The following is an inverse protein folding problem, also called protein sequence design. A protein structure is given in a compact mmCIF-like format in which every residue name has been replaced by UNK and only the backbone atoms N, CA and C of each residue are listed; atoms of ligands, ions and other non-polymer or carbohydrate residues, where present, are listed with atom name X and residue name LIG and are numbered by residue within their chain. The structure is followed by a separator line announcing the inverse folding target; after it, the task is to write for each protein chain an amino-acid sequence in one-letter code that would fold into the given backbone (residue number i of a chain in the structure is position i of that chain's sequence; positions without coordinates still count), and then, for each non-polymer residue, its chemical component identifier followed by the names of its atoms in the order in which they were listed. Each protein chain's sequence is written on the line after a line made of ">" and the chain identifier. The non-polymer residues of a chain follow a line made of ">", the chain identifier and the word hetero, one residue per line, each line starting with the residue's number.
data_IF_710032490480
#
_entry.id   IF_710032490480
#
_cell.length_a   1.000
_cell.length_b   1.000
_cell.length_c   1.000
_cell.angle_alpha   90.00
_cell.angle_beta   90.00
_cell.angle_gamma   90.00
#
_symmetry.space_group_name_H-M   'P 1'
#
loop_
_entity.id
_entity.type
_entity.pdbx_description
1 polymer ?
#
# COMPACT_ATOMS: atom_id res chain seq x y z
N UNK A 1 2.01 -35.41 30.14
CA UNK A 1 1.78 -34.30 28.69
C UNK A 1 1.98 -32.93 29.35
N UNK A 2 2.58 -32.55 28.63
CA UNK A 2 3.41 -31.85 27.96
C UNK A 2 2.89 -30.61 27.87
N UNK A 3 3.53 -29.10 27.67
CA UNK A 3 5.01 -29.15 27.29
C UNK A 3 5.42 -27.23 27.07
N UNK A 4 6.69 -27.02 27.36
CA UNK A 4 7.36 -25.97 27.24
C UNK A 4 7.56 -25.38 26.08
N UNK A 5 7.66 -24.03 25.77
CA UNK A 5 9.16 -23.36 25.61
C UNK A 5 8.98 -22.37 26.41
N UNK A 6 10.13 -21.33 26.87
CA UNK A 6 11.85 -21.02 27.04
C UNK A 6 11.89 -20.49 26.02
N UNK A 7 12.72 -19.44 26.52
CA UNK A 7 13.58 -17.94 25.83
C UNK A 7 14.08 -17.05 27.40
N UNK A 8 15.07 -17.39 28.09
CA UNK A 8 16.05 -17.30 28.01
C UNK A 8 16.40 -15.95 28.38
N UNK A 9 17.38 -15.77 29.78
CA UNK A 9 18.24 -14.69 29.81
C UNK A 9 19.24 -15.00 31.16
N UNK A 10 19.84 -15.75 31.54
CA UNK A 10 20.69 -16.06 32.88
C UNK A 10 22.17 -15.22 32.72
N UNK A 11 22.42 -14.55 33.26
CA UNK A 11 23.52 -13.69 33.31
C UNK A 11 24.34 -14.49 34.29
N UNK A 12 24.95 -15.26 33.57
CA UNK A 12 26.73 -16.01 34.23
C UNK A 12 27.60 -15.42 33.34
N UNK A 13 28.47 -14.66 33.94
CA UNK A 13 29.82 -14.46 33.91
C UNK A 13 30.85 -14.70 35.27
N UNK A 14 30.42 -16.12 35.98
CA UNK A 14 31.89 -16.33 36.91
C UNK A 14 32.67 -16.77 36.58
N UNK A 15 33.72 -16.39 36.16
CA UNK A 15 34.82 -17.61 35.41
C UNK A 15 36.22 -17.20 35.33
N UNK A 16 37.61 -17.81 36.68
CA UNK A 16 38.34 -17.59 36.85
C UNK A 16 39.75 -17.41 35.69
N UNK A 17 40.12 -16.37 36.33
CA UNK A 17 41.65 -16.43 34.79
C UNK A 17 42.17 -17.75 34.27
N UNK A 18 43.03 -18.13 33.44
CA UNK A 18 44.09 -18.48 33.30
C UNK A 18 45.35 -17.85 32.36
N UNK A 19 46.31 -17.40 32.44
CA UNK A 19 47.61 -17.08 31.76
C UNK A 19 47.33 -17.09 30.13
N UNK A 20 47.79 -16.15 29.65
CA UNK A 20 49.13 -16.13 29.23
C UNK A 20 49.39 -15.02 27.59
N UNK A 21 50.26 -14.33 27.95
CA UNK A 21 51.12 -13.32 26.38
C UNK A 21 50.52 -12.47 25.56
N UNK A 22 50.30 -11.41 25.30
CA UNK A 22 52.09 -10.91 25.07
C UNK A 22 51.75 -9.27 24.78
N UNK A 23 52.58 -8.97 25.03
CA UNK A 23 53.78 -7.73 24.54
C UNK A 23 53.04 -5.89 24.83
N UNK A 24 53.50 -5.86 26.32
CA UNK A 24 54.65 -4.53 25.60
C UNK A 24 54.94 -3.53 27.20
N UNK A 25 55.93 -4.08 28.13
CA UNK A 25 56.39 -2.98 29.00
C UNK A 25 57.88 -3.22 29.15
N UNK A 26 58.53 -2.19 28.51
CA UNK A 26 60.16 -1.92 28.70
C UNK A 26 60.48 -2.12 30.20
N UNK A 27 60.86 -3.04 30.66
CA UNK A 27 61.56 -3.12 32.30
C UNK A 27 63.13 -2.65 32.04
N UNK A 28 63.40 -1.94 32.84
CA UNK A 28 65.28 -1.90 33.65
C UNK A 28 65.11 -1.80 34.85
N UNK A 29 65.67 -3.53 35.47
CA UNK A 29 65.79 -3.80 36.43
C UNK A 29 66.62 -2.82 37.53
N UNK A 30 66.95 -3.19 38.46
CA UNK A 30 68.33 -2.80 39.57
C UNK A 30 67.53 -4.18 40.18
N UNK A 31 67.95 -5.35 40.14
CA UNK A 31 69.21 -6.02 40.71
C UNK A 31 70.04 -5.71 42.16
N UNK A 32 69.17 -5.71 42.80
CA UNK A 32 69.87 -6.10 44.43
C UNK A 32 71.32 -7.00 44.10
N UNK A 33 72.55 -6.06 44.21
CA UNK A 33 73.47 -6.62 44.08
C UNK A 33 74.47 -6.82 45.09
N UNK A 34 74.87 -8.26 45.27
CA UNK A 34 75.78 -8.38 46.90
C UNK A 34 76.43 -6.89 47.28
N UNK A 35 76.69 -7.22 48.81
CA UNK A 35 77.71 -7.05 49.76
C UNK A 35 78.99 -7.66 49.66
N UNK A 36 79.84 -7.56 48.11
CA UNK A 36 81.53 -8.12 48.34
C UNK A 36 81.98 -7.01 49.30
N UNK A 37 82.36 -7.52 50.10
CA UNK A 37 83.61 -7.56 51.27
C UNK A 37 84.86 -7.11 50.73
N UNK A 38 85.74 -6.14 50.28
CA UNK A 38 86.89 -5.68 49.76
C UNK A 38 86.81 -4.68 50.81
N UNK A 39 88.08 -5.11 52.22
CA UNK A 39 88.72 -4.35 53.07
C UNK A 39 90.26 -4.07 52.22
N UNK A 40 90.13 -3.15 51.02
CA UNK A 40 91.46 -3.20 50.37
C UNK A 40 92.02 -2.19 51.52
N UNK A 41 93.09 -3.03 52.39
CA UNK A 41 94.15 -2.50 53.04
C UNK A 41 94.62 -1.64 52.35
N UNK A 42 94.85 -0.41 52.12
CA UNK A 42 95.76 0.75 51.46
C UNK A 42 97.15 0.56 52.11
N UNK A 43 97.96 0.05 52.84
CA UNK A 43 99.18 -0.05 53.66
C UNK A 43 99.59 -1.69 53.42
N UNK A 44 99.51 -2.19 52.14
CA UNK A 44 100.34 -3.67 51.98
C UNK A 44 101.71 -3.41 51.69
N UNK A 45 102.77 -3.41 52.71
CA UNK A 45 103.90 -3.22 52.96
C UNK A 45 104.48 -4.45 52.30
N UNK A 46 104.49 -4.14 50.44
CA UNK A 46 105.28 -5.01 49.98
C UNK A 46 106.70 -4.34 49.54
N UNK A 47 107.66 -5.20 50.57
CA UNK A 47 109.37 -5.31 49.87
C UNK A 47 109.55 -5.71 48.66
N UNK A 48 108.95 -5.83 47.46
CA UNK A 48 109.46 -6.47 46.01
C UNK A 48 110.89 -5.58 45.92
N UNK A 49 111.83 -6.73 45.65
CA UNK A 49 113.04 -6.38 45.29
C UNK A 49 112.37 -5.77 43.60
N UNK A 50 113.52 -4.54 43.19
CA UNK A 50 113.07 -4.17 41.91
C UNK A 50 115.08 -4.08 41.20
N UNK A 51 114.60 -5.05 40.16
CA UNK A 51 116.04 -5.47 39.22
C UNK A 51 115.54 -4.61 38.13
N UNK A 52 116.20 -3.53 37.75
CA UNK A 52 116.15 -3.09 36.49
C UNK A 52 115.99 -3.47 35.37
N UNK A 53 115.20 -3.38 34.64
CA UNK A 53 115.38 -4.15 32.80
C UNK A 53 114.65 -2.87 32.48
N UNK A 54 115.51 -1.93 31.30
CA UNK A 54 115.75 -1.21 30.72
C UNK A 54 114.53 -1.37 29.43
N UNK A 55 113.44 -0.52 29.63
CA UNK A 55 112.62 0.20 28.99
C UNK A 55 112.85 0.83 27.74
N UNK A 56 112.48 0.43 26.31
CA UNK A 56 112.52 0.89 25.49
C UNK A 56 111.95 2.09 24.91
N UNK A 57 112.57 2.86 24.43
CA UNK A 57 112.56 4.35 24.33
C UNK A 57 110.90 4.79 24.51
N UNK A 58 110.25 3.94 22.91
CA UNK A 58 108.74 4.41 22.18
C UNK A 58 107.91 4.13 23.70
N UNK A 59 108.46 2.98 24.35
CA UNK A 59 107.57 2.59 25.54
C UNK A 59 107.50 3.28 26.97
N UNK A 60 108.50 3.96 27.29
CA UNK A 60 108.81 4.83 28.36
C UNK A 60 108.11 6.32 27.81
N UNK A 61 108.07 6.57 26.93
CA UNK A 61 107.31 8.00 25.71
C UNK A 61 105.85 7.81 26.12
N UNK A 62 105.28 6.73 25.55
CA UNK A 62 103.67 6.28 25.64
C UNK A 62 103.47 6.05 27.31
N UNK A 63 103.84 5.73 27.85
CA UNK A 63 103.45 5.66 29.58
C UNK A 63 103.80 7.35 30.13
N UNK A 64 104.52 7.80 30.04
CA UNK A 64 104.54 9.39 30.17
C UNK A 64 103.38 10.19 29.29
N UNK A 65 102.83 9.64 28.39
CA UNK A 65 101.76 10.64 27.64
C UNK A 65 100.68 10.22 28.31
N UNK A 66 100.21 9.02 28.61
CA UNK A 66 99.12 8.60 29.17
C UNK A 66 98.96 8.70 30.39
N UNK A 67 100.71 9.04 31.70
CA UNK A 67 99.74 9.75 32.80
C UNK A 67 100.06 10.95 32.77
N UNK A 68 100.34 11.84 31.85
CA UNK A 68 100.02 13.13 31.61
C UNK A 68 98.50 13.07 31.29
N UNK A 69 97.78 12.94 30.39
CA UNK A 69 96.65 12.39 30.03
C UNK A 69 95.64 11.96 31.13
N UNK A 70 96.17 10.86 32.16
CA UNK A 70 95.73 10.51 32.86
C UNK A 70 95.42 11.45 34.01
N UNK A 71 96.78 12.46 34.02
CA UNK A 71 96.79 13.67 34.99
C UNK A 71 95.67 15.07 35.06
N UNK A 72 95.61 14.78 33.25
CA UNK A 72 94.89 15.94 33.11
C UNK A 72 93.44 15.78 32.92
N UNK A 73 93.35 14.50 33.04
CA UNK A 73 91.39 13.89 33.55
C UNK A 73 91.34 14.18 34.58
N UNK A 74 92.72 13.74 35.49
CA UNK A 74 92.03 13.51 37.11
C UNK A 74 91.96 15.42 37.21
N UNK A 75 92.89 15.92 36.71
CA UNK A 75 92.48 18.19 37.42
C UNK A 75 91.19 18.05 36.44
N UNK A 76 90.83 17.32 35.11
CA UNK A 76 89.41 18.36 34.72
C UNK A 76 88.11 17.37 35.73
N UNK A 77 88.32 15.80 36.51
CA UNK A 77 87.55 15.81 37.28
C UNK A 77 87.18 16.18 38.68
N UNK A 78 88.22 16.64 38.76
CA UNK A 78 88.86 17.32 39.80
C UNK A 78 88.17 19.46 40.16
N UNK A 79 87.99 19.61 38.56
CA UNK A 79 87.41 20.80 38.80
C UNK A 79 85.99 20.91 38.44
N UNK A 80 85.73 19.42 38.11
CA UNK A 80 84.14 19.35 38.21
C UNK A 80 83.77 19.30 39.18
N UNK A 81 84.12 17.89 40.00
CA UNK A 81 83.54 18.25 41.68
C UNK A 81 84.03 19.39 42.29
N UNK A 82 84.86 20.22 41.80
CA UNK A 82 84.86 21.62 42.41
C UNK A 82 83.86 22.54 42.12
N UNK A 83 83.25 22.40 40.73
CA UNK A 83 82.45 23.08 40.57
C UNK A 83 80.54 22.24 41.13
N UNK A 84 80.40 21.20 41.21
CA UNK A 84 79.19 20.19 41.68
C UNK A 84 79.24 21.17 43.19
N UNK A 85 80.82 21.27 44.16
CA UNK A 85 80.47 20.85 45.63
C UNK A 85 80.15 22.44 45.80
N UNK A 86 80.53 23.45 44.33
CA UNK A 86 79.94 25.23 45.18
C UNK A 86 78.87 25.12 44.59
N UNK A 87 78.15 24.72 43.71
CA UNK A 87 76.68 24.19 43.38
C UNK A 87 75.65 23.76 44.21
N UNK A 88 76.03 22.56 44.97
CA UNK A 88 75.55 21.87 46.21
C UNK A 88 75.39 23.42 47.29
N UNK A 89 76.38 23.49 47.65
CA UNK A 89 77.13 25.13 48.65
C UNK A 89 76.11 25.93 48.23
N UNK A 90 75.54 26.60 47.33
CA UNK A 90 74.69 27.61 46.70
C UNK A 90 72.89 27.15 47.44
N UNK A 91 72.73 25.79 46.52
CA UNK A 91 71.65 25.04 46.64
C UNK A 91 71.33 25.12 48.21
N UNK A 92 72.21 24.49 49.39
CA UNK A 92 71.90 24.64 50.81
C UNK A 92 71.70 25.80 51.53
N UNK A 93 72.50 26.94 50.69
CA UNK A 93 72.25 28.63 51.58
C UNK A 93 70.63 28.78 50.61
N UNK A 94 70.64 28.07 49.62
CA UNK A 94 69.36 28.73 49.00
C UNK A 94 68.36 28.27 50.37
N UNK A 95 68.07 27.08 50.40
CA UNK A 95 67.16 26.47 51.30
C UNK A 95 67.20 26.90 52.53
N UNK A 96 68.36 27.30 53.45
CA UNK A 96 68.64 27.78 54.16
C UNK A 96 67.67 29.29 54.53
N UNK A 97 67.92 30.52 53.36
CA UNK A 97 67.43 31.32 53.39
C UNK A 97 65.77 31.52 53.19
N UNK A 98 65.35 29.77 52.33
CA UNK A 98 64.08 29.93 52.43
C UNK A 98 63.30 29.03 52.85
N UNK A 99 63.80 28.75 54.25
CA UNK A 99 63.11 28.21 55.54
C UNK A 99 63.10 29.13 56.09
N UNK A 100 64.17 30.25 56.62
CA UNK A 100 64.35 31.32 57.62
C UNK A 100 63.27 32.61 57.14
N UNK A 101 62.31 32.27 56.00
CA UNK A 101 62.05 33.50 55.55
C UNK A 101 60.02 32.50 55.81
N UNK A 102 59.80 31.44 56.66
CA UNK A 102 59.07 30.68 56.59
C UNK A 102 58.57 30.68 58.04
N UNK A 103 56.52 31.03 58.54
CA UNK A 103 56.48 31.76 59.71
C UNK A 103 56.40 30.27 60.70
N UNK A 104 56.65 29.26 60.17
CA UNK A 104 56.82 28.48 61.08
C UNK A 104 58.11 28.45 62.05
N UNK A 105 59.18 29.01 61.48
CA UNK A 105 60.39 29.02 62.27
C UNK A 105 60.26 30.38 62.97
N UNK A 106 60.62 30.27 64.43
CA UNK A 106 60.83 31.75 65.70
C UNK A 106 62.06 32.66 64.58
N UNK A 107 61.20 33.82 64.71
CA UNK A 107 62.61 35.05 64.06
C UNK A 107 63.77 34.67 64.87
N UNK A 108 65.21 34.61 64.21
CA UNK A 108 66.16 34.40 65.45
C UNK A 108 67.37 32.95 65.54
N UNK A 109 66.17 32.14 65.34
CA UNK A 109 66.69 30.49 65.53
C UNK A 109 66.82 29.89 64.24
N UNK A 110 68.02 28.92 64.27
CA UNK A 110 68.40 27.87 63.58
C UNK A 110 67.12 27.15 63.08
N UNK A 111 67.27 26.46 61.43
CA UNK A 111 65.97 25.65 61.53
C UNK A 111 66.66 24.05 61.83
N UNK A 112 66.10 23.95 62.73
CA UNK A 112 66.16 22.63 63.74
C UNK A 112 66.01 21.56 62.29
N UNK A 113 66.79 19.91 61.99
CA UNK A 113 66.35 19.50 60.98
C UNK A 113 64.61 18.35 60.99
N UNK A 114 64.45 17.97 62.63
CA UNK A 114 63.31 17.77 63.12
C UNK A 114 62.07 18.58 63.19
N UNK A 115 62.44 20.00 63.41
CA UNK A 115 60.73 20.92 62.97
C UNK A 115 60.70 20.75 61.56
N UNK A 116 61.67 20.93 60.45
CA UNK A 116 61.21 21.09 59.57
C UNK A 116 60.66 20.03 58.73
N UNK A 117 61.58 18.83 59.17
CA UNK A 117 60.44 17.04 58.75
C UNK A 117 58.89 17.25 59.17
N UNK A 118 59.12 17.18 61.16
CA UNK A 118 57.75 17.35 60.99
C UNK A 118 56.42 18.51 60.49
N UNK A 119 56.88 19.68 60.20
CA UNK A 119 56.41 20.94 59.34
C UNK A 119 56.17 19.86 58.07
N UNK A 120 56.87 19.47 57.53
CA UNK A 120 56.57 19.21 55.54
C UNK A 120 55.91 17.78 55.99
N UNK A 121 55.92 17.23 56.93
CA UNK A 121 55.06 16.05 56.75
C UNK A 121 53.46 16.71 57.26
N UNK A 122 53.28 17.62 57.93
CA UNK A 122 52.12 18.32 58.31
C UNK A 122 51.55 19.29 57.14
N UNK A 123 52.40 19.78 56.15
CA UNK A 123 51.92 20.27 54.83
C UNK A 123 51.66 18.97 54.55
N UNK A 124 52.23 17.90 53.93
CA UNK A 124 51.98 16.74 53.00
C UNK A 124 50.64 16.29 53.38
N UNK A 125 50.29 16.33 54.69
CA UNK A 125 49.11 15.60 54.80
C UNK A 125 48.14 17.06 54.83
N UNK A 126 47.96 17.79 54.86
CA UNK A 126 47.53 19.14 54.48
C UNK A 126 47.20 19.16 53.24
N UNK A 127 48.07 19.17 52.32
CA UNK A 127 48.08 18.75 50.65
C UNK A 127 47.05 17.99 50.34
N UNK A 128 47.24 16.74 50.68
CA UNK A 128 46.37 15.38 50.87
C UNK A 128 45.18 15.37 51.10
N UNK A 129 44.75 16.24 51.96
CA UNK A 129 43.43 16.17 52.72
C UNK A 129 42.82 17.48 51.96
N UNK A 130 43.48 18.27 51.47
CA UNK A 130 42.84 19.22 50.99
C UNK A 130 42.64 18.57 48.78
N UNK A 131 43.56 17.98 48.85
CA UNK A 131 43.23 17.57 47.47
C UNK A 131 42.16 15.96 47.67
N UNK A 132 41.64 15.42 48.27
CA UNK A 132 40.52 14.70 48.92
C UNK A 132 39.29 15.62 48.67
N UNK A 133 39.66 16.78 49.52
CA UNK A 133 38.58 17.55 49.46
C UNK A 133 38.05 18.49 47.52
N UNK A 134 39.14 18.47 47.13
CA UNK A 134 38.69 18.96 45.97
C UNK A 134 38.35 17.94 44.87
N UNK A 135 38.54 17.04 45.47
CA UNK A 135 38.36 15.65 44.26
C UNK A 135 36.81 15.33 44.36
N UNK A 136 36.52 15.71 46.14
CA UNK A 136 35.36 15.07 46.65
C UNK A 136 34.13 16.82 45.89
N UNK A 137 34.40 17.55 46.07
CA UNK A 137 33.44 18.97 45.34
C UNK A 137 33.37 18.50 43.58
N UNK A 138 34.45 18.12 43.04
CA UNK A 138 34.31 18.00 41.17
C UNK A 138 33.64 16.79 41.29
N UNK A 139 33.74 16.00 42.19
CA UNK A 139 32.70 14.58 41.70
C UNK A 139 31.00 15.62 42.05
N UNK A 140 30.91 16.40 43.45
CA UNK A 140 29.36 17.00 43.39
C UNK A 140 29.32 18.14 42.61
N UNK A 141 30.19 18.48 42.20
CA UNK A 141 30.03 19.26 40.70
C UNK A 141 29.69 18.50 39.76
N UNK A 142 29.91 17.74 38.94
CA UNK A 142 29.67 16.65 38.53
C UNK A 142 28.39 15.92 38.43
N UNK A 143 28.26 15.60 39.11
CA UNK A 143 26.61 15.06 39.98
C UNK A 143 25.40 15.50 39.63
N UNK A 144 25.63 17.17 39.79
CA UNK A 144 24.76 18.60 39.77
C UNK A 144 24.78 18.97 38.54
N UNK A 145 25.60 18.83 37.71
CA UNK A 145 25.45 19.10 36.07
C UNK A 145 24.72 18.35 35.83
N UNK A 146 24.92 16.68 35.40
CA UNK A 146 24.11 15.90 35.48
C UNK A 146 22.53 16.28 35.80
N UNK A 147 22.32 16.12 36.97
CA UNK A 147 21.25 16.71 37.79
C UNK A 147 20.17 17.35 37.32
N UNK A 148 21.05 18.85 37.03
CA UNK A 148 20.54 19.71 36.59
C UNK A 148 20.24 19.35 35.06
N UNK A 149 20.87 18.62 33.77
CA UNK A 149 20.43 18.59 33.21
C UNK A 149 19.15 17.44 32.32
N UNK A 150 18.95 16.37 33.34
CA UNK A 150 18.04 15.97 34.28
C UNK A 150 16.53 16.51 34.04
N UNK A 151 16.58 17.69 35.05
CA UNK A 151 15.94 18.90 35.48
C UNK A 151 15.66 19.59 34.01
N UNK A 152 16.43 20.27 33.28
CA UNK A 152 15.73 20.96 32.22
C UNK A 152 15.39 20.04 31.27
N UNK A 153 15.92 19.02 30.61
CA UNK A 153 15.14 18.15 29.90
C UNK A 153 13.26 17.86 30.71
N UNK A 154 13.11 17.57 32.00
CA UNK A 154 11.58 17.41 32.03
C UNK A 154 11.11 18.38 32.28
N UNK A 155 11.81 19.76 32.47
CA UNK A 155 11.08 20.72 31.93
C UNK A 155 10.42 20.97 30.80
N UNK A 156 11.52 20.87 29.90
CA UNK A 156 11.47 20.79 27.91
C UNK A 156 10.17 19.79 27.91
N UNK A 157 10.29 18.64 28.09
CA UNK A 157 8.66 17.34 28.23
C UNK A 157 7.83 18.27 28.99
N UNK A 158 7.43 18.29 30.19
CA UNK A 158 6.69 19.31 30.58
C UNK A 158 5.84 20.59 29.77
N UNK A 159 6.97 21.33 28.93
CA UNK A 159 6.61 22.39 28.43
C UNK A 159 5.76 22.03 27.28
N UNK A 160 6.41 20.98 26.36
CA UNK A 160 5.90 19.91 25.13
C UNK A 160 4.42 19.64 25.54
N UNK A 161 3.99 19.00 26.77
CA UNK A 161 3.01 18.40 26.66
C UNK A 161 1.88 19.28 27.49
N UNK A 162 2.34 20.10 27.92
CA UNK A 162 1.49 21.58 27.81
C UNK A 162 0.81 22.11 26.41
N UNK A 163 1.96 22.38 25.56
CA UNK A 163 1.94 23.15 24.25
C UNK A 163 0.81 21.69 23.60
N UNK A 164 0.21 20.70 23.71
CA UNK A 164 0.33 19.39 23.05
C UNK A 164 -1.54 19.68 23.65
N UNK A 165 -1.54 19.47 25.40
CA UNK A 165 -2.87 20.06 25.93
C UNK A 165 -3.11 20.93 25.06
N UNK A 166 -2.33 22.56 24.97
CA UNK A 166 -3.46 23.60 24.97
C UNK A 166 -3.47 23.69 23.41
N UNK A 167 -3.16 22.77 22.36
CA UNK A 167 -4.12 22.39 21.01
C UNK A 167 -5.15 21.12 21.03
N UNK A 168 -5.07 20.28 21.89
CA UNK A 168 -6.25 19.40 22.15
C UNK A 168 -7.85 20.55 23.13
N UNK A 169 -7.22 20.93 23.86
CA UNK A 169 -8.19 22.03 24.75
C UNK A 169 -8.28 22.86 23.90
N UNK A 170 -7.83 23.53 22.51
CA UNK A 170 -8.24 24.53 21.67
C UNK A 170 -9.68 23.89 21.09
N UNK A 171 -10.75 23.73 21.18
CA UNK A 171 -11.77 23.37 21.04
C UNK A 171 -11.67 23.21 19.40
N UNK A 172 -11.49 21.75 18.87
CA UNK A 172 -11.93 20.71 17.80
C UNK A 172 -13.98 21.23 17.73
N UNK A 173 -14.09 22.32 16.78
CA UNK A 173 -15.42 22.55 16.15
C UNK A 173 -16.56 22.53 16.77
N UNK A 174 -17.56 22.93 17.79
CA UNK A 174 -18.58 22.94 18.25
C UNK A 174 -19.05 22.61 19.10
N UNK A 175 -18.60 21.20 19.47
CA UNK A 175 -19.67 20.73 20.41
C UNK A 175 -18.96 20.52 22.33
N UNK A 176 -17.74 20.93 22.11
CA UNK A 176 -17.69 21.85 23.42
C UNK A 176 -17.96 23.36 23.96
N UNK A 177 -18.24 23.91 23.04
CA UNK A 177 -19.40 25.16 23.30
C UNK A 177 -20.76 24.44 23.37
N UNK A 178 -21.18 23.59 22.44
CA UNK A 178 -22.20 23.47 23.83
C UNK A 178 -22.65 22.81 24.73
N UNK A 179 -21.49 22.31 25.47
CA UNK A 179 -20.96 21.49 26.47
C UNK A 179 -20.98 22.62 27.84
N UNK A 180 -20.55 24.38 27.09
CA UNK A 180 -20.29 25.05 27.91
C UNK A 180 -21.50 26.30 27.76
N UNK A 181 -22.17 25.88 26.96
CA UNK A 181 -23.12 26.85 27.40
C UNK A 181 -24.39 26.28 28.25
N UNK A 182 -25.01 26.59 28.82
CA UNK A 182 -26.31 25.91 29.63
C UNK A 182 -27.28 25.49 28.36
N UNK A 183 -27.56 24.36 28.76
CA UNK A 183 -28.50 23.47 28.40
C UNK A 183 -29.62 24.46 27.58
N UNK A 184 -30.42 25.36 28.83
CA UNK A 184 -31.35 26.39 28.37
C UNK A 184 -30.88 27.17 27.59
N UNK A 185 -29.78 28.09 27.49
CA UNK A 185 -29.50 28.73 26.65
C UNK A 185 -29.12 28.36 25.99
N UNK A 186 -28.38 27.43 25.07
CA UNK A 186 -28.12 26.43 24.03
C UNK A 186 -29.46 26.46 23.37
N UNK A 187 -30.35 26.10 23.82
CA UNK A 187 -31.59 25.95 23.18
C UNK A 187 -32.39 27.34 23.00
N UNK A 188 -32.47 28.61 23.70
CA UNK A 188 -33.20 29.82 22.89
C UNK A 188 -32.08 30.23 21.88
N UNK A 189 -30.22 29.95 22.21
CA UNK A 189 -29.96 30.36 20.73
C UNK A 189 -30.15 29.80 19.55
N UNK A 190 -30.57 28.43 19.54
CA UNK A 190 -30.90 27.60 18.57
C UNK A 190 -32.02 28.02 18.24
N UNK A 191 -33.24 28.32 19.55
CA UNK A 191 -34.64 28.77 19.07
C UNK A 191 -34.72 30.09 18.31
N UNK A 192 -33.67 30.93 18.76
CA UNK A 192 -33.49 32.49 17.81
C UNK A 192 -33.27 31.97 16.81
N UNK A 193 -31.72 31.58 16.59
CA UNK A 193 -31.51 31.35 15.08
C UNK A 193 -32.09 30.71 14.25
N UNK A 194 -33.06 29.87 14.66
CA UNK A 194 -33.69 29.23 13.72
C UNK A 194 -35.21 30.20 12.87
N UNK A 195 -35.47 31.25 14.43
CA UNK A 195 -36.60 31.79 13.81
C UNK A 195 -35.76 33.20 13.29
N UNK A 196 -34.70 33.23 13.08
CA UNK A 196 -34.48 34.25 12.40
C UNK A 196 -33.99 33.54 10.61
N UNK A 197 -33.51 32.39 10.44
CA UNK A 197 -34.01 32.08 9.09
C UNK A 197 -34.71 31.68 8.72
N UNK A 198 -35.88 31.59 9.32
CA UNK A 198 -37.75 31.62 8.88
C UNK A 198 -38.14 33.33 8.51
N UNK A 199 -37.50 34.29 9.11
CA UNK A 199 -38.11 35.43 9.11
C UNK A 199 -37.09 35.79 7.91
N UNK A 200 -36.08 35.48 7.51
CA UNK A 200 -35.18 35.55 6.21
C UNK A 200 -35.89 34.89 4.97
N UNK A 201 -36.40 33.99 5.14
CA UNK A 201 -36.66 33.13 4.34
C UNK A 201 -38.47 33.57 3.78
N UNK A 202 -38.78 34.51 4.73
CA UNK A 202 -40.25 34.91 5.21
C UNK A 202 -39.95 36.49 3.90
N UNK A 203 -38.63 37.79 4.21
CA UNK A 203 -38.70 38.46 3.62
C UNK A 203 -38.26 38.45 2.20
N UNK A 204 -37.36 37.24 1.98
CA UNK A 204 -37.31 36.95 0.79
C UNK A 204 -38.21 36.81 0.23
N UNK A 205 -39.05 35.68 0.58
CA UNK A 205 -40.45 35.27 -0.45
C UNK A 205 -41.39 36.14 -0.81
N UNK A 206 -41.54 37.43 0.58
CA UNK A 206 -42.38 38.86 0.44
C UNK A 206 -41.17 39.73 -0.55
N UNK A 207 -40.09 40.02 -0.62
CA UNK A 207 -39.54 40.68 -1.64
C UNK A 207 -39.74 39.79 -2.88
N UNK A 208 -39.30 38.38 -3.59
CA UNK A 208 -39.63 37.92 -4.51
C UNK A 208 -41.12 37.67 -4.51
N UNK A 209 -42.00 38.00 -3.94
CA UNK A 209 -43.48 38.37 -4.63
C UNK A 209 -43.84 39.69 -4.64
N UNK A 210 -43.00 40.71 -3.57
CA UNK A 210 -42.96 42.23 -4.77
C UNK A 210 -42.56 42.17 -6.26
N UNK A 211 -41.18 41.52 -6.27
CA UNK A 211 -40.90 41.79 -7.63
C UNK A 211 -41.44 41.35 -8.61
N UNK A 212 -42.20 39.91 -8.33
CA UNK A 212 -43.77 39.64 -9.45
C UNK A 212 -44.41 40.35 -9.33
N UNK A 213 -45.27 41.11 -8.50
CA UNK A 213 -45.88 42.43 -8.60
C UNK A 213 -45.66 43.29 -9.22
N UNK A 214 -44.60 43.81 -8.92
CA UNK A 214 -43.81 45.20 -10.01
C UNK A 214 -43.75 44.69 -11.09
N UNK A 215 -43.62 43.32 -11.60
CA UNK A 215 -43.41 42.74 -13.03
C UNK A 215 -44.69 43.25 -13.82
N UNK A 216 -44.02 44.19 -14.72
CA UNK A 216 -45.21 44.82 -15.71
C UNK A 216 -45.10 43.97 -17.01
N UNK A 217 -45.66 43.31 -17.88
CA UNK A 217 -45.65 42.72 -19.06
C UNK A 217 -45.03 43.76 -19.88
N UNK A 218 -45.26 45.43 -19.87
CA UNK A 218 -44.66 45.95 -20.49
C UNK A 218 -42.69 46.51 -20.27
N UNK A 219 -42.81 45.91 -19.66
CA UNK A 219 -41.42 46.46 -18.80
C UNK A 219 -40.20 45.85 -19.64
N UNK A 220 -39.14 46.25 -19.67
CA UNK A 220 -37.84 45.78 -20.77
C UNK A 220 -37.46 43.98 -21.15
N UNK A 221 -37.53 43.45 -19.14
CA UNK A 221 -37.49 42.24 -19.07
C UNK A 221 -38.63 41.34 -18.66
N UNK A 222 -40.02 42.11 -18.88
CA UNK A 222 -41.33 41.62 -18.63
C UNK A 222 -41.92 41.17 -20.44
N UNK A 223 -41.15 42.16 -20.72
CA UNK A 223 -41.45 41.91 -22.72
C UNK A 223 -40.57 40.69 -23.21
N UNK A 224 -39.01 40.45 -22.61
CA UNK A 224 -38.20 39.72 -23.10
C UNK A 224 -38.63 38.16 -22.48
N UNK A 225 -39.62 38.17 -20.97
CA UNK A 225 -39.55 36.74 -20.74
C UNK A 225 -40.98 36.48 -21.29
N UNK A 226 -41.75 37.46 -21.77
CA UNK A 226 -43.13 37.36 -22.82
C UNK A 226 -42.76 36.52 -23.99
N UNK A 227 -41.66 37.01 -24.15
CA UNK A 227 -41.14 36.74 -25.38
C UNK A 227 -40.67 35.56 -25.60
N UNK A 228 -40.03 35.10 -24.08
CA UNK A 228 -39.37 33.85 -24.33
C UNK A 228 -40.23 32.50 -24.20
N UNK A 229 -41.22 32.99 -23.16
CA UNK A 229 -42.51 31.77 -23.36
C UNK A 229 -43.39 31.93 -24.14
N UNK A 230 -43.35 32.79 -25.12
CA UNK A 230 -44.10 32.43 -26.42
C UNK A 230 -43.42 31.52 -27.40
N UNK A 231 -42.39 31.68 -27.46
CA UNK A 231 -40.86 30.85 -28.05
C UNK A 231 -41.08 29.49 -27.62
N UNK A 232 -40.83 29.06 -26.24
CA UNK A 232 -41.22 27.88 -25.91
C UNK A 232 -42.41 27.01 -26.21
N UNK A 233 -43.59 28.26 -26.21
CA UNK A 233 -44.59 27.68 -26.58
C UNK A 233 -44.81 27.12 -27.85
N UNK A 234 -44.31 27.94 -28.91
CA UNK A 234 -44.95 27.80 -30.28
C UNK A 234 -43.28 26.58 -30.26
N UNK A 235 -42.44 26.38 -29.72
CA UNK A 235 -41.51 25.05 -29.77
C UNK A 235 -42.05 23.87 -29.00
N UNK A 236 -42.73 24.16 -28.31
CA UNK A 236 -43.49 22.90 -27.59
C UNK A 236 -44.61 21.97 -28.34
N UNK A 237 -45.27 23.23 -29.15
CA UNK A 237 -46.59 22.98 -30.18
C UNK A 237 -45.94 22.31 -31.07
N UNK A 238 -44.95 22.43 -31.89
CA UNK A 238 -43.75 22.21 -33.03
C UNK A 238 -43.61 20.98 -32.74
N UNK A 239 -43.25 20.43 -31.58
CA UNK A 239 -42.84 18.80 -30.79
C UNK A 239 -43.61 18.17 -30.97
N UNK A 240 -45.38 18.79 -30.58
CA UNK A 240 -46.25 18.29 -30.44
C UNK A 240 -46.78 17.81 -31.81
N UNK A 241 -46.60 18.48 -32.93
CA UNK A 241 -47.29 18.63 -33.90
C UNK A 241 -46.45 17.44 -34.65
N UNK A 242 -45.02 17.62 -34.83
CA UNK A 242 -43.87 16.27 -35.54
C UNK A 242 -44.22 15.23 -34.82
N UNK A 243 -44.83 15.11 -33.30
CA UNK A 243 -44.89 13.36 -32.56
C UNK A 243 -46.39 13.14 -33.47
N UNK A 244 -47.53 13.88 -33.06
CA UNK A 244 -48.28 13.57 -34.34
C UNK A 244 -48.44 13.48 -35.24
N UNK A 245 -47.99 13.96 -36.26
CA UNK A 245 -47.94 13.93 -37.41
C UNK A 245 -47.08 12.42 -38.16
N UNK A 246 -45.53 12.38 -37.40
CA UNK A 246 -45.09 10.94 -37.65
C UNK A 246 -45.45 9.37 -36.77
N UNK A 247 -47.01 9.28 -36.18
CA UNK A 247 -47.82 8.47 -35.62
C UNK A 247 -48.90 8.49 -37.29
N UNK A 248 -49.44 9.49 -37.03
CA UNK A 248 -50.59 9.77 -38.38
C UNK A 248 -49.87 9.16 -39.42
N UNK A 249 -48.67 9.65 -40.24
CA UNK A 249 -48.10 9.11 -41.29
C UNK A 249 -47.93 7.55 -41.27
N UNK A 250 -47.43 6.82 -40.01
CA UNK A 250 -47.55 5.60 -39.99
C UNK A 250 -48.36 4.82 -39.81
N UNK A 251 -49.41 5.48 -39.31
CA UNK A 251 -51.17 4.94 -39.55
C UNK A 251 -51.38 4.80 -40.77
N UNK A 252 -51.20 5.87 -41.69
CA UNK A 252 -51.45 6.34 -43.14
C UNK A 252 -51.09 5.28 -43.94
N UNK A 253 -49.50 4.48 -43.53
CA UNK A 253 -49.03 3.93 -44.32
C UNK A 253 -49.25 2.30 -44.30
N UNK A 254 -49.85 2.27 -43.23
CA UNK A 254 -50.54 0.92 -42.12
C UNK A 254 -51.54 0.37 -43.09
N UNK A 255 -52.52 1.82 -43.30
CA UNK A 255 -53.82 1.88 -43.61
C UNK A 255 -53.91 1.37 -45.41
N UNK A 256 -53.05 1.78 -45.68
CA UNK A 256 -52.34 2.04 -47.44
C UNK A 256 -52.09 0.21 -47.81
N UNK A 257 -51.50 -0.07 -46.93
CA UNK A 257 -51.02 -1.68 -47.38
C UNK A 257 -51.63 -2.93 -46.84
N UNK A 258 -53.15 -2.40 -46.02
CA UNK A 258 -54.26 -3.06 -45.87
C UNK A 258 -55.28 -3.02 -46.98
N UNK A 259 -55.51 -1.83 -47.59
CA UNK A 259 -55.85 -1.24 -48.75
C UNK A 259 -55.49 -2.30 -49.68
N UNK A 260 -54.42 -2.26 -50.23
CA UNK A 260 -53.50 -2.92 -51.14
C UNK A 260 -53.60 -4.58 -50.26
N UNK A 261 -53.41 -5.19 -49.18
CA UNK A 261 -54.23 -6.58 -49.29
C UNK A 261 -54.82 -6.90 -49.68
N UNK A 262 -56.15 -6.50 -49.07
CA UNK A 262 -57.54 -5.93 -49.38
C UNK A 262 -58.27 -6.69 -51.16
N UNK A 263 -57.71 -5.28 -51.84
CA UNK A 263 -57.71 -5.31 -53.12
C UNK A 263 -57.41 -6.56 -53.60
N UNK A 264 -55.68 -7.25 -53.18
CA UNK A 264 -55.65 -8.29 -53.72
C UNK A 264 -56.51 -9.98 -53.37
N UNK A 265 -56.71 -9.64 -52.41
CA UNK A 265 -57.90 -10.81 -51.74
C UNK A 265 -58.98 -11.05 -52.51
N UNK A 266 -59.63 -9.85 -52.43
CA UNK A 266 -60.96 -9.87 -53.66
C UNK A 266 -60.44 -9.68 -55.16
N UNK A 267 -59.68 -9.57 -55.53
CA UNK A 267 -59.11 -9.94 -56.71
C UNK A 267 -59.09 -11.74 -56.98
N UNK A 268 -58.35 -12.28 -56.19
CA UNK A 268 -57.86 -13.85 -55.79
C UNK A 268 -59.43 -14.42 -56.07
N UNK A 269 -60.17 -13.70 -55.01
CA UNK A 269 -61.79 -14.53 -54.75
C UNK A 269 -62.69 -14.18 -56.10
N UNK A 270 -62.51 -13.31 -56.58
CA UNK A 270 -63.04 -12.80 -58.25
C UNK A 270 -62.65 -13.97 -59.62
N UNK A 271 -61.14 -14.17 -58.88
CA UNK A 271 -60.39 -15.20 -59.93
C UNK A 271 -61.17 -16.77 -59.69
N UNK A 272 -61.07 -16.83 -58.41
CA UNK A 272 -61.75 -18.30 -57.76
C UNK A 272 -63.21 -18.57 -58.48
N UNK A 273 -64.23 -17.71 -58.51
CA UNK A 273 -65.53 -17.47 -58.82
C UNK A 273 -65.60 -17.79 -60.49
N UNK A 274 -64.68 -17.07 -60.96
CA UNK A 274 -65.04 -17.58 -62.54
C UNK A 274 -64.54 -18.67 -62.96
N UNK A 275 -63.43 -19.19 -61.96
CA UNK A 275 -62.72 -20.73 -62.55
C UNK A 275 -64.08 -21.46 -61.67
N UNK A 276 -65.08 -21.34 -61.15
CA UNK A 276 -66.04 -22.39 -60.36
C UNK A 276 -67.22 -21.91 -61.04
N UNK A 277 -67.41 -21.09 -62.27
CA UNK A 277 -68.65 -20.63 -62.84
C UNK A 277 -67.76 -21.60 -64.39
N UNK A 278 -66.33 -21.56 -64.74
CA UNK A 278 -66.26 -22.22 -65.82
C UNK A 278 -66.08 -23.89 -65.49
N UNK A 279 -65.93 -24.07 -64.47
CA UNK A 279 -66.16 -25.75 -63.70
C UNK A 279 -67.59 -26.12 -63.62
N UNK A 280 -68.21 -25.32 -63.53
CA UNK A 280 -70.14 -25.92 -63.53
C UNK A 280 -70.56 -25.70 -64.82
N UNK A 281 -70.36 -24.72 -65.82
CA UNK A 281 -70.81 -24.90 -67.50
C UNK A 281 -69.99 -26.02 -67.34
N UNK A 282 -68.48 -26.45 -67.69
CA UNK A 282 -68.20 -28.02 -68.45
C UNK A 282 -69.01 -28.93 -67.76
N UNK A 283 -68.94 -29.16 -66.61
CA UNK A 283 -69.92 -30.09 -65.71
C UNK A 283 -71.41 -30.29 -66.34
N UNK A 284 -72.11 -29.03 -66.66
CA UNK A 284 -73.42 -29.17 -67.06
C UNK A 284 -73.29 -29.63 -68.48
N UNK A 285 -72.44 -29.17 -69.19
CA UNK A 285 -72.30 -30.02 -70.80
C UNK A 285 -71.75 -31.24 -70.89
N UNK A 286 -70.93 -31.89 -69.84
CA UNK A 286 -70.52 -32.92 -69.37
C UNK A 286 -72.16 -33.64 -69.68
N UNK A 287 -73.33 -33.51 -68.44
CA UNK A 287 -73.81 -33.97 -68.29
C UNK A 287 -74.73 -34.32 -69.61
N UNK A 288 -74.87 -32.65 -70.05
CA UNK A 288 -75.96 -32.99 -71.24
C UNK A 288 -75.42 -34.31 -72.27
N UNK A 289 -74.08 -34.02 -72.20
CA UNK A 289 -73.24 -35.23 -73.04
C UNK A 289 -73.76 -37.27 -72.82
N UNK A 290 -73.50 -36.48 -71.72
CA UNK A 290 -73.96 -38.28 -70.81
C UNK A 290 -75.41 -38.57 -70.93
N UNK A 291 -76.62 -37.71 -70.89
CA UNK A 291 -77.86 -37.74 -71.33
C UNK A 291 -77.93 -38.44 -72.92
N UNK A 292 -77.04 -37.59 -73.79
CA UNK A 292 -77.49 -38.03 -75.35
C UNK A 292 -76.75 -39.60 -75.29
N UNK A 293 -75.40 -39.63 -74.65
CA UNK A 293 -74.95 -41.07 -75.08
C UNK A 293 -75.88 -41.99 -74.30
N UNK A 294 -76.88 -41.77 -72.95
CA UNK A 294 -77.26 -42.67 -72.28
C UNK A 294 -78.94 -42.95 -73.91
N UNK A 295 -79.71 -41.92 -74.18
CA UNK A 295 -80.74 -42.05 -75.13
C UNK A 295 -79.90 -43.02 -76.39
N UNK A 296 -78.48 -43.03 -76.84
CA UNK A 296 -78.07 -43.46 -77.81
C UNK A 296 -78.03 -44.89 -77.61
N UNK A 297 -77.44 -45.00 -76.63
CA UNK A 297 -77.50 -46.52 -75.57
C UNK A 297 -78.90 -47.16 -75.58
N UNK A 298 -80.05 -46.71 -75.09
CA UNK A 298 -81.07 -47.04 -74.75
C UNK A 298 -81.63 -47.61 -76.40
N UNK A 299 -81.93 -46.57 -77.48
CA UNK A 299 -82.07 -46.93 -78.73
C UNK A 299 -81.02 -48.17 -79.40
N UNK A 300 -79.88 -48.29 -79.72
CA UNK A 300 -78.97 -49.18 -79.55
C UNK A 300 -79.50 -50.94 -78.92
N UNK A 301 -80.05 -50.66 -77.55
CA UNK A 301 -80.66 -51.85 -77.15
C UNK A 301 -82.34 -51.88 -77.30
N UNK A 302 -82.74 -51.25 -77.33
CA UNK A 302 -84.56 -51.30 -78.12
C UNK A 302 -83.66 -51.62 -79.28
N UNK A 303 -83.01 -51.28 -80.63
CA UNK A 303 -82.54 -52.52 -81.74
C UNK A 303 -82.37 -53.25 -81.40
N UNK A 304 -81.47 -53.94 -80.62
CA UNK A 304 -80.62 -55.09 -80.27
C UNK A 304 -82.13 -55.80 -79.35
N UNK A 305 -82.93 -55.76 -78.86
CA UNK A 305 -84.08 -56.44 -78.45
C UNK A 305 -85.00 -56.40 -79.38
N UNK A 306 -85.04 -55.64 -80.64
CA UNK A 306 -85.97 -56.00 -81.52
C UNK A 306 -85.44 -56.77 -82.35
N UNK A 307 -84.17 -56.96 -82.95
CA UNK A 307 -83.32 -58.00 -83.53
C UNK A 307 -83.17 -59.72 -82.94
N UNK A 308 -83.06 -59.38 -82.00
CA UNK A 308 -82.79 -60.47 -80.60
C UNK A 308 -84.71 -61.18 -81.05
N UNK A 309 -85.85 -60.48 -81.10
CA UNK A 309 -86.90 -60.87 -81.42
C UNK A 309 -87.05 -61.48 -82.97
N UNK A 310 -86.65 -60.72 -83.78
CA UNK A 310 -87.02 -61.18 -85.52
C UNK A 310 -85.96 -61.97 -85.53
N UNK A 311 -84.80 -62.20 -84.99
CA UNK A 311 -84.04 -63.19 -84.92
C UNK A 311 -85.20 -65.00 -83.95
N UNK A 312 -85.52 -64.61 -83.09
CA UNK A 312 -86.46 -65.67 -82.40
C UNK A 312 -87.45 -66.13 -83.05
N UNK A 313 -88.28 -64.68 -84.01
CA UNK A 313 -89.19 -65.26 -84.78
C UNK A 313 -89.11 -66.10 -86.20
N UNK A 314 -87.64 -65.43 -86.26
CA UNK A 314 -86.93 -66.06 -87.68
C UNK A 314 -86.35 -67.75 -87.16
N UNK A 315 -86.11 -68.07 -86.19
CA UNK A 315 -85.91 -69.21 -85.42
C UNK A 315 -87.25 -70.20 -84.90
N UNK A 316 -88.38 -69.43 -84.90
CA UNK A 316 -89.25 -69.87 -84.82
C UNK A 316 -90.08 -70.42 -86.33
N UNK A 317 -89.82 -69.19 -87.22
CA UNK A 317 -90.16 -69.54 -88.26
C UNK A 317 -89.04 -70.83 -89.27
N UNK A 318 -87.91 -71.17 -88.59
CA UNK A 318 -87.22 -72.37 -89.42
C UNK A 318 -87.48 -73.51 -88.57
N UNK A 319 -88.32 -73.46 -87.15
CA UNK A 319 -88.50 -74.34 -86.37
C UNK A 319 -89.69 -74.63 -86.67
N UNK A 320 -90.45 -73.65 -86.99
CA UNK A 320 -92.30 -74.24 -87.34
C UNK A 320 -91.82 -74.94 -88.99
N UNK A 321 -91.00 -74.02 -89.65
CA UNK A 321 -90.55 -75.54 -91.32
C UNK A 321 -90.05 -76.21 -90.73
N UNK A 322 -89.48 -76.10 -89.89
CA UNK A 322 -88.36 -77.90 -89.70
C UNK A 322 -89.20 -78.76 -88.00
N UNK A 323 -90.41 -78.46 -87.90
CA UNK A 323 -90.84 -79.70 -86.97
C UNK A 323 -90.84 -81.20 -88.90
N UNK A 324 -89.48 -81.73 -88.61
CA UNK A 324 -89.31 -83.13 -89.24
C UNK A 324 -87.87 -82.92 -88.90
N UNK A 325 -87.78 -83.83 -87.64
CA UNK A 325 -86.23 -84.45 -86.82
C UNK A 325 -85.55 -83.45 -85.95
N UNK A 326 -85.66 -84.07 -84.92
CA UNK A 326 -84.69 -83.79 -83.67
C UNK A 326 -84.98 -83.15 -82.32
N UNK A 327 -84.72 -83.58 -81.67
CA UNK A 327 -84.94 -82.92 -79.81
C UNK A 327 -84.38 -83.18 -79.10
N UNK A 328 -83.81 -82.30 -78.03
CA UNK A 328 -83.41 -82.46 -77.00
C UNK A 328 -81.84 -82.63 -76.81
N UNK A 329 -80.61 -82.00 -75.88
CA UNK A 329 -81.46 -81.17 -74.94
C UNK A 329 -79.80 -80.68 -74.39
N UNK A 330 -79.99 -79.49 -74.04
CA UNK A 330 -78.64 -79.17 -72.39
C UNK A 330 -77.61 -78.94 -72.15
N UNK A 331 -77.19 -77.74 -71.68
CA UNK A 331 -75.71 -77.29 -70.88
C UNK A 331 -75.71 -76.45 -71.01
N UNK A 332 -75.65 -75.02 -70.73
CA UNK A 332 -75.11 -74.33 -69.31
C UNK A 332 -73.58 -73.87 -68.91
N UNK A 333 -73.74 -73.19 -68.06
CA UNK A 333 -72.71 -72.98 -67.19
C UNK A 333 -71.75 -71.41 -67.63
N UNK A 334 -71.60 -70.58 -67.14
CA UNK A 334 -71.46 -69.25 -65.98
C UNK A 334 -70.04 -69.24 -65.71
N UNK A 335 -69.94 -68.17 -64.99
CA UNK A 335 -68.28 -67.89 -64.65
C UNK A 335 -67.50 -66.84 -65.16
N UNK A 336 -67.53 -65.65 -64.37
CA UNK A 336 -67.77 -65.58 -62.59
C UNK A 336 -66.38 -64.18 -62.56
N UNK A 337 -66.65 -64.09 -61.29
CA UNK A 337 -65.49 -63.19 -60.60
C UNK A 337 -64.43 -61.56 -61.27
N UNK A 338 -65.15 -60.41 -60.41
CA UNK A 338 -64.70 -60.11 -59.54
C UNK A 338 -63.07 -59.47 -59.14
N UNK A 339 -62.93 -58.64 -59.45
CA UNK A 339 -62.48 -57.50 -57.99
C UNK A 339 -61.32 -57.34 -57.94
N UNK A 340 -60.66 -56.67 -57.03
CA UNK A 340 -61.25 -54.93 -57.04
C UNK A 340 -59.29 -54.19 -56.73
N UNK A 341 -59.61 -52.84 -56.55
CA UNK A 341 -59.04 -51.85 -55.63
C UNK A 341 -57.57 -51.67 -55.84
N UNK A 342 -56.76 -50.82 -55.33
CA UNK A 342 -57.26 -49.78 -54.53
C UNK A 342 -56.66 -48.38 -54.49
N UNK A 343 -57.43 -47.11 -54.23
CA UNK A 343 -56.27 -45.92 -53.78
C UNK A 343 -55.21 -46.01 -52.89
N UNK A 344 -54.82 -44.73 -52.90
CA UNK A 344 -54.12 -44.45 -52.09
C UNK A 344 -52.79 -43.24 -52.59
N UNK A 345 -52.19 -42.08 -52.27
CA UNK A 345 -52.15 -41.91 -50.72
C UNK A 345 -51.66 -40.03 -51.53
N UNK A 346 -51.87 -39.04 -50.70
CA UNK A 346 -51.43 -37.64 -49.93
C UNK A 346 -51.64 -37.45 -48.72
#
# INVERSE_FOLDING_TARGET
>A
MASHPHLDDDDDFGGDFPASHASRRSGNKRSFGDLEDDEDDIFGSKKGNVKVEETAPGVATGMILSLRESLQTCKDTLATCQMELEAAKAEIQKWHLSFQNESFIPAGTSPEPKLVVSYLQSLKSSEESLREQLEKAKKKEAAFIVTFAKREQEIAELKSAVRDLRVQLKPSSMQARRLLLDPAIHEEFTRLKNLVEEKDKKIKELQDNVAAVNFTPQSKMGKMLMAKCRTLQEENEEIGNQANEGKIHELGMKLALQKSQNAELRSQFEGLCKLMEGLTNDMEKSNEMVLILQDSVEEKDDEITRLKQELQQRSIVEEGKTEVASDKKDGDIDGGMLCPEAETES
#
